data_IF_052530134809
#
_entry.id   IF_052530134809
#
_cell.length_a   1.000
_cell.length_b   1.000
_cell.length_c   1.000
_cell.angle_alpha   90.00
_cell.angle_beta   90.00
_cell.angle_gamma   90.00
#
_symmetry.space_group_name_H-M   'P 1'
#
loop_
_entity.id
_entity.type
_entity.pdbx_description
1 polymer ?
#
# COMPACT_ATOMS: atom_id res chain seq x y z
N UNK A 1 -21.44 -47.83 -49.37
CA UNK A 1 -21.12 -46.27 -48.80
C UNK A 1 -21.23 -46.45 -47.32
N UNK A 2 -20.44 -45.75 -46.43
CA UNK A 2 -20.07 -44.31 -45.95
C UNK A 2 -20.85 -43.97 -45.26
N UNK A 3 -21.16 -43.68 -44.20
CA UNK A 3 -19.92 -43.36 -43.04
C UNK A 3 -20.45 -43.44 -41.66
N UNK A 4 -19.91 -42.98 -40.42
CA UNK A 4 -18.83 -42.65 -40.00
C UNK A 4 -18.34 -43.71 -38.61
N UNK A 5 -17.07 -43.09 -37.84
CA UNK A 5 -17.57 -43.48 -36.54
C UNK A 5 -17.31 -41.96 -35.58
N UNK A 6 -17.48 -41.57 -34.81
CA UNK A 6 -16.89 -40.42 -33.26
C UNK A 6 -17.36 -41.31 -31.84
N UNK A 7 -17.07 -41.71 -31.15
CA UNK A 7 -15.41 -41.66 -30.71
C UNK A 7 -16.85 -40.62 -29.57
N UNK A 8 -17.40 -40.47 -28.56
CA UNK A 8 -17.58 -39.91 -27.34
C UNK A 8 -16.36 -39.70 -26.97
N UNK A 9 -16.13 -38.54 -26.71
CA UNK A 9 -14.27 -38.15 -26.12
C UNK A 9 -15.30 -38.11 -24.53
N UNK A 10 -14.37 -38.81 -23.74
CA UNK A 10 -15.08 -38.88 -22.05
C UNK A 10 -14.20 -37.41 -21.55
N UNK A 11 -15.17 -36.68 -21.08
CA UNK A 11 -14.21 -35.65 -20.57
C UNK A 11 -13.93 -36.06 -19.01
N UNK A 12 -12.18 -35.76 -19.41
CA UNK A 12 -11.22 -36.24 -18.37
C UNK A 12 -11.75 -34.71 -17.52
N UNK A 13 -12.51 -34.92 -16.80
CA UNK A 13 -12.02 -33.42 -15.85
C UNK A 13 -10.49 -33.44 -15.29
N UNK A 14 -9.91 -32.23 -16.27
CA UNK A 14 -9.12 -31.67 -15.49
C UNK A 14 -8.63 -31.40 -14.06
N UNK A 15 -7.92 -32.25 -13.10
CA UNK A 15 -7.79 -32.19 -11.91
C UNK A 15 -7.21 -30.67 -11.67
N UNK A 16 -7.85 -29.46 -11.53
CA UNK A 16 -7.46 -28.44 -10.70
C UNK A 16 -6.64 -28.99 -10.03
N UNK A 17 -5.18 -28.87 -10.38
CA UNK A 17 -4.37 -28.68 -9.45
C UNK A 17 -4.41 -27.69 -8.30
N UNK A 18 -4.97 -27.23 -6.89
CA UNK A 18 -4.55 -26.13 -6.30
C UNK A 18 -2.93 -25.97 -6.16
N UNK A 19 -2.63 -25.30 -7.05
CA UNK A 19 -1.37 -24.12 -7.24
C UNK A 19 -1.58 -23.14 -6.70
N UNK A 20 -1.68 -23.67 -5.37
CA UNK A 20 -1.81 -22.88 -4.09
C UNK A 20 -0.63 -21.47 -4.90
N UNK A 21 -0.33 -20.71 -5.48
CA UNK A 21 0.63 -19.48 -5.77
C UNK A 21 0.79 -19.13 -4.61
N UNK A 22 1.86 -19.59 -4.23
CA UNK A 22 2.87 -19.11 -3.18
C UNK A 22 2.94 -17.67 -3.47
N UNK A 23 2.25 -16.86 -2.39
CA UNK A 23 1.70 -15.50 -2.47
C UNK A 23 2.97 -14.45 -2.26
N UNK A 24 4.05 -14.63 -2.89
CA UNK A 24 4.85 -13.75 -3.03
C UNK A 24 4.50 -12.52 -3.71
N UNK A 25 3.59 -11.92 -3.08
CA UNK A 25 3.28 -10.69 -3.54
C UNK A 25 3.97 -9.67 -2.77
N UNK A 26 4.98 -9.23 -2.82
CA UNK A 26 5.74 -8.28 -2.10
C UNK A 26 5.27 -7.35 -0.98
N UNK A 27 5.39 -8.26 0.62
CA UNK A 27 4.66 -7.30 1.39
C UNK A 27 4.86 -6.17 1.54
N UNK A 28 3.97 -4.70 1.79
CA UNK A 28 4.46 -3.47 2.10
C UNK A 28 4.84 -2.86 3.23
N UNK A 29 5.96 -2.38 3.55
CA UNK A 29 5.98 -2.13 5.16
C UNK A 29 4.76 -1.04 5.12
N UNK A 30 4.43 -0.36 6.64
CA UNK A 30 3.73 0.27 7.26
C UNK A 30 4.26 0.89 7.35
N UNK A 31 3.37 2.58 7.88
CA UNK A 31 3.76 3.89 8.25
C UNK A 31 3.06 3.31 9.57
N UNK A 32 3.78 4.46 10.38
CA UNK A 32 3.76 4.15 12.29
C UNK A 32 4.47 5.55 12.35
N UNK A 33 3.67 6.52 13.47
CA UNK A 33 4.49 7.60 14.13
C UNK A 33 5.38 7.11 14.75
N UNK A 34 6.16 8.10 14.94
CA UNK A 34 7.56 7.83 16.02
C UNK A 34 6.74 8.04 17.12
N UNK A 35 7.92 7.92 18.44
CA UNK A 35 7.17 8.14 19.71
C UNK A 35 7.22 9.41 20.00
N UNK A 36 6.06 10.11 20.91
CA UNK A 36 5.89 11.01 21.08
C UNK A 36 5.23 11.93 20.08
N UNK A 37 5.33 11.62 18.62
CA UNK A 37 4.44 12.06 17.44
C UNK A 37 3.10 11.85 17.24
N UNK A 38 2.34 13.20 17.08
CA UNK A 38 0.54 12.74 16.43
C UNK A 38 0.64 13.80 15.33
N UNK A 39 -0.90 13.15 14.70
CA UNK A 39 -0.98 14.20 13.55
C UNK A 39 -2.41 15.09 13.61
N UNK A 40 -2.92 14.74 15.37
CA UNK A 40 -3.97 15.61 15.73
C UNK A 40 -4.06 17.13 16.02
N UNK A 41 -3.03 17.48 15.52
CA UNK A 41 -2.51 19.02 16.10
C UNK A 41 -2.15 19.60 14.96
N UNK A 42 -2.03 19.10 14.24
CA UNK A 42 -1.33 19.09 12.52
C UNK A 42 -3.08 19.26 11.93
N UNK A 43 -2.94 20.82 11.05
CA UNK A 43 -4.30 21.17 10.49
C UNK A 43 -4.56 20.25 8.85
N UNK A 44 -5.17 19.77 8.95
CA UNK A 44 -6.17 19.28 8.07
C UNK A 44 -6.20 19.83 6.45
N UNK A 45 -5.83 19.00 5.05
CA UNK A 45 -5.66 19.33 3.99
C UNK A 45 -6.43 18.93 2.72
N UNK A 46 -6.07 19.49 2.04
CA UNK A 46 -6.89 18.66 1.04
C UNK A 46 -7.63 19.88 -0.06
N UNK A 47 -8.24 19.08 -1.86
CA UNK A 47 -8.66 20.08 -2.43
C UNK A 47 -9.80 20.96 -2.04
N UNK A 48 -10.60 20.65 -1.51
CA UNK A 48 -11.80 21.52 -0.88
C UNK A 48 -11.37 21.92 0.81
N UNK A 49 -10.02 22.01 1.23
CA UNK A 49 -9.90 22.52 2.53
C UNK A 49 -8.73 23.82 2.23
N UNK A 50 -8.43 24.20 3.54
CA UNK A 50 -7.67 25.17 3.87
C UNK A 50 -6.08 25.03 3.13
N UNK A 51 -5.40 26.05 2.15
CA UNK A 51 -3.76 25.89 2.16
C UNK A 51 -3.15 25.44 3.29
N UNK A 52 -2.17 25.02 3.59
CA UNK A 52 -1.45 24.85 4.20
C UNK A 52 -0.45 25.81 4.67
N UNK A 53 0.05 26.15 5.78
CA UNK A 53 0.74 27.59 6.15
C UNK A 53 2.17 27.33 5.32
N UNK A 54 2.51 28.71 5.22
CA UNK A 54 4.11 28.61 4.68
C UNK A 54 5.34 27.83 5.00
N UNK A 55 5.65 26.96 4.71
CA UNK A 55 6.61 25.84 4.83
C UNK A 55 6.13 24.54 5.38
N UNK A 56 4.69 24.19 5.09
CA UNK A 56 4.29 23.32 5.03
C UNK A 56 3.53 22.25 3.73
N UNK A 57 4.18 21.47 3.44
CA UNK A 57 3.05 20.79 2.83
C UNK A 57 1.95 20.27 2.96
N UNK A 58 1.05 20.02 2.36
CA UNK A 58 -0.41 19.07 2.02
C UNK A 58 0.37 17.59 1.95
N UNK A 59 0.22 16.69 3.16
CA UNK A 59 0.83 15.37 2.98
C UNK A 59 -0.09 14.33 3.18
N UNK A 60 -0.70 13.31 2.70
CA UNK A 60 -1.65 11.86 3.04
C UNK A 60 -0.62 10.97 3.57
N UNK A 61 -1.20 10.62 4.68
CA UNK A 61 -0.60 9.36 5.50
C UNK A 61 -1.83 8.12 5.27
N UNK A 62 -1.29 6.95 5.21
CA UNK A 62 -2.22 5.74 5.77
C UNK A 62 -1.51 5.03 7.15
N UNK A 63 -1.94 5.44 7.93
CA UNK A 63 -1.98 4.79 9.49
C UNK A 63 -2.79 3.82 9.86
N UNK A 64 -2.73 2.84 10.15
CA UNK A 64 -3.68 1.88 10.92
C UNK A 64 -4.78 1.49 10.03
N UNK A 65 -4.68 1.71 8.99
CA UNK A 65 -5.45 1.51 7.66
C UNK A 65 -6.19 2.21 7.47
N UNK A 66 -6.35 3.94 8.36
CA UNK A 66 -7.01 4.80 7.88
C UNK A 66 -6.05 5.51 6.94
N UNK A 67 -6.60 6.41 5.99
CA UNK A 67 -6.05 7.05 5.08
C UNK A 67 -6.50 9.42 5.72
N UNK A 68 -4.96 9.58 6.22
CA UNK A 68 -5.69 11.40 6.93
C UNK A 68 -4.69 12.21 5.89
N UNK A 69 -5.17 13.40 5.34
CA UNK A 69 -4.33 14.09 4.94
C UNK A 69 -4.06 15.51 5.97
N UNK A 70 -3.17 16.10 6.06
CA UNK A 70 -2.60 16.94 7.37
C UNK A 70 -1.02 17.60 6.47
N UNK A 71 -1.23 18.85 7.57
CA UNK A 71 0.20 19.80 6.41
C UNK A 71 1.04 19.68 7.39
N UNK A 72 2.09 19.22 7.13
CA UNK A 72 3.60 18.85 8.51
C UNK A 72 4.84 19.50 7.10
N UNK A 73 5.96 19.42 7.45
CA UNK A 73 7.55 19.81 7.20
C UNK A 73 7.72 18.48 6.57
N UNK A 74 8.16 18.80 4.95
CA UNK A 74 8.34 18.10 4.16
C UNK A 74 9.59 17.31 4.33
N UNK A 75 10.73 18.10 4.82
CA UNK A 75 11.87 17.71 5.08
C UNK A 75 12.37 16.93 6.41
N UNK A 76 11.20 16.93 7.41
CA UNK A 76 10.95 16.25 8.47
C UNK A 76 10.33 15.46 8.57
N UNK A 77 9.30 15.14 7.72
CA UNK A 77 8.13 14.26 7.68
C UNK A 77 8.90 12.54 7.59
N UNK A 78 9.50 11.89 7.06
CA UNK A 78 10.76 10.97 6.89
C UNK A 78 11.46 10.39 8.14
N UNK A 79 11.94 11.55 8.79
CA UNK A 79 13.20 11.36 10.00
C UNK A 79 12.64 11.66 11.16
N UNK A 80 11.60 12.39 11.21
CA UNK A 80 10.79 12.66 12.58
C UNK A 80 9.73 12.53 12.69
N UNK A 81 8.62 12.48 12.26
CA UNK A 81 6.97 12.34 12.22
C UNK A 81 7.11 10.88 11.86
N UNK A 82 7.02 10.55 11.01
CA UNK A 82 6.91 8.63 10.91
C UNK A 82 8.03 8.03 10.49
N UNK A 83 7.68 6.71 10.65
CA UNK A 83 8.60 5.51 10.32
C UNK A 83 8.07 4.38 10.02
N UNK A 84 8.66 3.55 8.91
CA UNK A 84 8.48 2.59 8.31
C UNK A 84 8.90 1.29 8.61
N UNK A 85 8.02 0.30 9.07
CA UNK A 85 8.10 -0.79 9.54
C UNK A 85 8.46 -2.59 8.63
N UNK A 86 8.80 -3.11 9.54
CA UNK A 86 9.82 -4.50 8.64
C UNK A 86 10.79 -4.15 7.61
N UNK A 87 11.76 -3.26 8.05
CA UNK A 87 12.75 -3.00 7.29
C UNK A 87 12.91 -2.05 5.74
N UNK A 88 11.81 -1.60 6.05
CA UNK A 88 11.34 -0.38 4.61
C UNK A 88 11.31 0.60 4.75
N UNK A 89 11.64 1.49 3.62
CA UNK A 89 12.40 2.82 3.65
C UNK A 89 10.87 3.66 3.31
N UNK A 90 11.07 4.89 4.31
CA UNK A 90 10.28 6.32 3.89
C UNK A 90 10.00 6.50 2.58
N UNK A 91 9.22 7.06 2.24
CA UNK A 91 9.37 7.67 0.77
C UNK A 91 8.12 8.49 0.44
N UNK A 92 8.18 9.80 -0.47
CA UNK A 92 7.36 10.75 -0.96
C UNK A 92 6.71 11.02 -2.24
N UNK A 93 6.07 10.46 -2.57
CA UNK A 93 5.77 10.47 -3.82
C UNK A 93 4.70 12.06 -4.30
N UNK A 94 5.47 12.55 -5.45
CA UNK A 94 5.28 13.90 -5.79
C UNK A 94 3.89 13.81 -6.40
N UNK A 95 2.40 14.61 -5.31
CA UNK A 95 1.13 14.54 -6.11
C UNK A 95 0.82 15.08 -5.01
N UNK A 96 -0.88 14.99 -5.66
CA UNK A 96 -1.27 16.25 -4.61
C UNK A 96 -3.11 15.73 -3.93
N UNK A 97 -2.68 15.41 -2.41
CA UNK A 97 -1.82 15.78 -1.40
C UNK A 97 -0.57 14.81 -1.86
N UNK A 98 0.24 15.30 -1.18
CA UNK A 98 1.25 14.71 -1.61
C UNK A 98 1.39 12.94 -0.75
N UNK A 99 2.31 12.08 -1.01
CA UNK A 99 1.40 10.94 -0.66
C UNK A 99 3.07 10.35 0.14
N UNK A 100 2.92 10.00 1.96
CA UNK A 100 3.83 9.21 2.20
C UNK A 100 3.21 7.87 2.74
N UNK A 101 4.69 6.81 1.95
CA UNK A 101 4.54 5.47 1.73
C UNK A 101 5.60 4.88 2.04
N UNK A 102 5.78 3.60 2.44
CA UNK A 102 7.05 2.70 2.91
C UNK A 102 7.27 1.99 1.63
N UNK A 103 8.70 1.90 1.44
CA UNK A 103 8.97 1.27 -0.22
C UNK A 103 9.64 0.16 0.16
N UNK A 104 10.05 -0.73 -0.79
CA UNK A 104 11.32 -2.06 -0.46
C UNK A 104 10.41 -2.83 -0.14
N UNK A 105 10.86 -4.30 0.01
CA UNK A 105 10.47 -5.37 0.54
C UNK A 105 10.37 -5.33 1.78
N UNK A 106 9.25 -5.43 2.39
CA UNK A 106 8.66 -5.73 4.07
C UNK A 106 9.00 -7.45 4.50
N UNK A 107 10.02 -7.48 5.41
CA UNK A 107 10.08 -8.73 6.52
C UNK A 107 9.85 -8.49 7.46
N UNK A 108 8.85 -9.71 8.05
CA UNK A 108 8.57 -9.92 9.46
C UNK A 108 7.67 -10.34 9.80
N UNK A 109 6.57 -9.84 10.79
CA UNK A 109 4.79 -9.57 11.20
C UNK A 109 4.82 -8.21 10.70
N UNK A 110 5.31 -7.07 11.17
CA UNK A 110 4.54 -5.88 11.08
C UNK A 110 4.34 -5.19 10.02
N UNK A 111 4.18 -6.65 8.53
CA UNK A 111 3.76 -5.83 7.26
C UNK A 111 2.53 -5.87 6.69
N UNK A 112 1.96 -5.11 5.74
CA UNK A 112 1.06 -4.64 5.33
C UNK A 112 0.50 -6.51 4.45
N UNK A 113 -0.90 -6.56 4.13
CA UNK A 113 -0.96 -8.19 3.41
C UNK A 113 -1.44 -7.70 2.01
N UNK A 114 -0.01 -8.22 1.22
CA UNK A 114 -0.29 -8.18 -0.24
C UNK A 114 -1.22 -7.35 -1.12
N UNK A 115 -1.03 -6.12 -1.15
CA UNK A 115 -2.69 -5.70 -2.10
C UNK A 115 -2.54 -6.26 -3.30
N UNK A 116 -3.13 -7.37 -3.39
CA UNK A 116 -3.30 -8.14 -5.01
C UNK A 116 -4.36 -7.51 -5.60
N UNK A 117 -2.95 -7.08 -6.87
CA UNK A 117 -3.52 -5.93 -7.93
C UNK A 117 -4.17 -7.09 -9.09
N UNK A 118 -5.29 -7.60 -9.07
CA UNK A 118 -6.06 -8.13 -9.73
C UNK A 118 -7.00 -7.43 -10.67
N UNK A 119 -6.73 -7.05 -11.86
CA UNK A 119 -8.07 -6.38 -12.53
C UNK A 119 -9.25 -6.85 -12.93
#
# INVERSE_FOLDING_TARGET
MRWMKLVGCCLTVMAFTACGSDASGDKQGRLALRDGQSLDVAQECGVDLPQCPQSLGCFAFKLDGVTQARCVDEASVCTELVTCTGGTTCATLLSYPGQVTCSGTCTGPDCDESVSSQP
#
